data_IF_658857827474
#
_entry.id   IF_658857827474
#
_cell.length_a   1.000
_cell.length_b   1.000
_cell.length_c   1.000
_cell.angle_alpha   90.00
_cell.angle_beta   90.00
_cell.angle_gamma   90.00
#
_symmetry.space_group_name_H-M   'P 1'
#
loop_
_entity.id
_entity.type
_entity.pdbx_description
1 polymer ?
#
# COMPACT_ATOMS: atom_id res chain seq x y z
N UNK A 1 -17.58 16.98 -33.68
CA UNK A 1 -17.22 17.28 -32.34
C UNK A 1 -17.63 15.59 -31.05
N UNK A 2 -18.56 14.69 -31.57
CA UNK A 2 -18.70 13.23 -31.12
C UNK A 2 -17.60 12.91 -30.51
N UNK A 3 -16.41 12.33 -31.63
CA UNK A 3 -15.04 11.63 -31.26
C UNK A 3 -14.16 12.39 -30.13
N UNK A 4 -14.52 13.53 -30.08
CA UNK A 4 -13.48 14.29 -28.96
C UNK A 4 -13.29 13.84 -27.56
N UNK A 5 -14.76 13.99 -27.26
CA UNK A 5 -15.16 13.97 -25.82
C UNK A 5 -14.82 12.34 -25.11
N UNK A 6 -15.05 11.31 -26.05
CA UNK A 6 -14.25 9.90 -25.47
C UNK A 6 -13.35 9.84 -25.77
N UNK A 7 -12.34 10.42 -26.40
CA UNK A 7 -10.86 10.55 -26.30
C UNK A 7 -10.60 11.07 -24.93
N UNK A 8 -10.81 12.25 -24.78
CA UNK A 8 -10.78 13.71 -23.55
C UNK A 8 -10.95 12.28 -22.40
N UNK A 9 -11.81 12.01 -22.27
CA UNK A 9 -12.46 10.76 -21.08
C UNK A 9 -11.66 9.96 -20.98
N UNK A 10 -10.70 9.00 -22.07
CA UNK A 10 -9.53 8.09 -21.86
C UNK A 10 -8.52 8.31 -21.76
N UNK A 11 -8.10 9.61 -21.74
CA UNK A 11 -7.40 10.58 -21.27
C UNK A 11 -6.93 10.85 -19.93
N UNK A 12 -7.62 11.50 -19.70
CA UNK A 12 -8.46 11.59 -17.90
C UNK A 12 -8.62 10.20 -17.36
N UNK A 13 -8.75 9.04 -17.54
CA UNK A 13 -9.33 8.35 -17.22
C UNK A 13 -7.43 7.21 -17.20
N UNK A 14 -6.81 7.63 -17.91
CA UNK A 14 -5.40 6.92 -18.12
C UNK A 14 -4.48 7.72 -17.35
N UNK A 15 -4.45 9.74 -17.01
CA UNK A 15 -3.70 10.62 -16.71
C UNK A 15 -3.95 9.92 -15.11
N UNK A 16 -5.30 9.84 -14.65
CA UNK A 16 -5.62 9.32 -13.21
C UNK A 16 -5.02 8.10 -12.94
N UNK A 17 -4.98 7.09 -13.32
CA UNK A 17 -4.41 5.78 -13.30
C UNK A 17 -2.97 6.04 -12.79
N UNK A 18 -2.24 6.64 -13.80
CA UNK A 18 -1.15 6.85 -13.70
C UNK A 18 -0.81 7.77 -12.44
N UNK A 19 -1.39 8.53 -12.23
CA UNK A 19 -1.33 9.51 -10.67
C UNK A 19 -1.95 8.46 -9.48
N UNK A 20 -2.27 7.65 -10.07
CA UNK A 20 -3.09 7.06 -8.57
C UNK A 20 -1.82 6.32 -8.55
N UNK A 21 -0.77 5.65 -9.37
CA UNK A 21 0.24 4.44 -9.47
C UNK A 21 1.54 5.29 -9.29
N UNK A 22 1.63 6.77 -9.21
CA UNK A 22 2.91 7.42 -8.62
C UNK A 22 2.82 7.88 -7.39
N UNK A 23 1.08 8.55 -7.20
CA UNK A 23 1.07 8.92 -6.02
C UNK A 23 1.21 7.90 -4.80
N UNK A 24 0.48 6.66 -5.48
CA UNK A 24 0.75 5.09 -3.92
C UNK A 24 2.63 5.48 -3.88
N UNK A 25 3.79 5.28 -4.77
CA UNK A 25 5.38 6.20 -4.18
C UNK A 25 5.22 7.40 -3.99
N UNK A 26 4.78 7.98 -3.98
CA UNK A 26 5.22 9.49 -3.15
C UNK A 26 4.49 10.11 -2.63
N UNK A 27 3.24 10.27 -2.66
CA UNK A 27 2.59 11.20 -1.76
C UNK A 27 0.87 10.45 -1.89
N UNK A 28 0.04 10.89 -0.50
CA UNK A 28 -1.21 10.52 -0.43
C UNK A 28 -2.10 11.95 -1.16
N UNK A 29 -1.69 13.05 -0.89
CA UNK A 29 -1.93 14.02 -2.12
C UNK A 29 -2.41 13.88 -3.21
N UNK A 30 -0.91 13.11 -3.88
CA UNK A 30 -1.16 12.66 -5.58
C UNK A 30 -1.90 11.65 -5.88
N UNK A 31 -2.51 10.90 -4.92
CA UNK A 31 -3.19 9.81 -5.26
C UNK A 31 -4.43 9.71 -5.02
N UNK A 32 -5.12 11.12 -4.02
CA UNK A 32 -6.63 11.60 -4.12
C UNK A 32 -6.58 12.40 -5.30
N UNK A 33 -5.73 13.31 -5.78
CA UNK A 33 -5.95 14.25 -7.00
C UNK A 33 -6.41 12.87 -8.36
N UNK A 34 -5.24 11.89 -8.06
CA UNK A 34 -5.93 10.90 -9.28
C UNK A 34 -6.52 9.89 -9.14
N UNK A 35 -7.09 10.31 -8.24
CA UNK A 35 -9.28 9.40 -7.83
C UNK A 35 -10.40 10.66 -8.35
N UNK A 36 -9.92 11.98 -7.82
CA UNK A 36 -10.75 12.83 -8.12
C UNK A 36 -10.56 12.70 -9.98
N UNK A 37 -9.41 12.85 -10.29
CA UNK A 37 -9.36 12.93 -12.11
C UNK A 37 -10.11 11.41 -12.60
N UNK A 38 -9.74 10.26 -12.09
CA UNK A 38 -10.45 8.90 -12.51
C UNK A 38 -12.32 9.71 -12.49
N UNK A 39 -12.46 10.36 -11.29
CA UNK A 39 -14.17 10.51 -10.90
C UNK A 39 -14.28 11.56 -12.17
N UNK A 40 -13.79 12.61 -12.27
CA UNK A 40 -13.77 13.73 -13.58
C UNK A 40 -13.93 13.18 -14.39
N UNK A 41 -12.93 12.11 -14.90
CA UNK A 41 -12.92 11.57 -16.69
C UNK A 41 -14.60 10.46 -16.48
N UNK A 42 -15.29 10.14 -15.25
CA UNK A 42 -16.12 9.41 -15.41
C UNK A 42 -17.44 10.38 -15.66
N UNK A 43 -17.16 11.35 -14.91
CA UNK A 43 -18.40 12.39 -14.91
C UNK A 43 -18.46 12.97 -16.91
N UNK A 44 -17.46 12.84 -17.28
CA UNK A 44 -17.27 13.26 -18.70
C UNK A 44 -17.84 12.45 -19.63
N UNK A 45 -17.44 11.06 -18.89
CA UNK A 45 -17.64 9.73 -19.62
C UNK A 45 -19.25 9.68 -19.57
N UNK A 46 -19.64 9.69 -18.42
CA UNK A 46 -21.20 9.69 -18.54
C UNK A 46 -21.98 10.57 -18.96
N UNK A 47 -21.61 12.00 -19.08
CA UNK A 47 -22.50 12.87 -19.67
C UNK A 47 -22.05 12.73 -21.03
N UNK A 48 -20.93 12.05 -21.82
CA UNK A 48 -20.81 11.72 -22.85
C UNK A 48 -21.68 10.55 -23.59
N UNK A 49 -22.15 9.51 -22.58
CA UNK A 49 -22.40 8.14 -22.69
C UNK A 49 -23.83 8.36 -22.82
N UNK A 50 -24.51 9.18 -22.03
CA UNK A 50 -26.23 9.35 -21.53
C UNK A 50 -26.95 9.61 -22.90
N UNK A 51 -25.74 10.07 -23.86
CA UNK A 51 -26.33 10.18 -25.27
C UNK A 51 -26.19 9.02 -26.04
N UNK A 52 -25.97 7.76 -25.70
CA UNK A 52 -26.07 6.96 -26.40
C UNK A 52 -26.10 5.41 -25.49
N UNK A 53 -27.53 4.96 -25.40
CA UNK A 53 -28.36 4.02 -24.35
C UNK A 53 -27.33 2.78 -24.33
N UNK A 54 -27.56 2.21 -22.83
CA UNK A 54 -26.81 0.92 -22.25
C UNK A 54 -25.75 0.84 -22.10
N UNK A 55 -24.61 1.00 -22.74
CA UNK A 55 -23.20 0.66 -22.26
C UNK A 55 -23.16 1.52 -20.85
N UNK A 56 -23.87 2.69 -20.61
CA UNK A 56 -23.02 3.47 -19.51
C UNK A 56 -23.66 2.92 -18.35
N UNK A 57 -24.42 2.29 -18.20
CA UNK A 57 -24.97 2.11 -16.88
C UNK A 57 -24.44 0.37 -16.33
N UNK A 58 -24.20 -0.26 -17.19
CA UNK A 58 -23.17 -1.63 -16.68
C UNK A 58 -22.12 -1.05 -15.97
N UNK A 59 -20.77 -0.32 -16.41
CA UNK A 59 -19.61 0.76 -16.23
C UNK A 59 -20.22 1.17 -15.23
N UNK A 60 -21.61 2.28 -14.71
CA UNK A 60 -21.68 2.51 -13.81
C UNK A 60 -21.65 1.16 -12.39
N UNK A 61 -22.39 0.74 -12.82
CA UNK A 61 -23.11 -0.12 -11.86
C UNK A 61 -21.53 -0.84 -11.23
N UNK A 62 -20.74 -1.36 -12.13
CA UNK A 62 -19.16 -2.07 -11.74
C UNK A 62 -18.43 -1.14 -11.51
N UNK A 63 -18.40 -0.16 -11.29
CA UNK A 63 -17.64 1.04 -10.79
C UNK A 63 -18.10 1.56 -9.05
N UNK A 64 -19.29 1.70 -8.56
CA UNK A 64 -19.97 1.83 -8.08
C UNK A 64 -19.76 0.38 -6.96
N UNK A 65 -19.82 -0.54 -7.20
CA UNK A 65 -19.79 -2.53 -7.14
C UNK A 65 -18.25 -2.11 -6.90
N UNK A 66 -17.40 -2.20 -7.67
CA UNK A 66 -15.60 -1.92 -6.87
C UNK A 66 -15.81 -0.69 -6.16
N UNK A 67 -16.39 0.38 -5.83
CA UNK A 67 -15.87 1.19 -4.61
C UNK A 67 -16.20 0.47 -3.33
N UNK A 68 -17.57 -0.22 -3.40
CA UNK A 68 -18.32 -0.84 -2.16
C UNK A 68 -17.52 -2.26 -1.90
N UNK A 69 -16.54 -2.34 -2.70
CA UNK A 69 -15.72 -3.98 -2.15
C UNK A 69 -14.43 -3.36 -1.89
N UNK A 70 -13.94 -2.50 -2.52
CA UNK A 70 -12.59 -1.70 -1.81
C UNK A 70 -12.43 -1.57 -0.21
N UNK A 71 -13.28 -1.38 0.73
CA UNK A 71 -13.62 -1.15 2.36
C UNK A 71 -13.42 -2.76 2.61
N UNK A 72 -13.55 -3.24 1.95
CA UNK A 72 -14.07 -4.83 2.36
C UNK A 72 -12.57 -5.67 2.02
N UNK A 73 -11.81 -5.29 1.18
CA UNK A 73 -10.29 -5.49 0.75
C UNK A 73 -9.39 -4.76 1.54
N UNK A 74 -9.63 -4.41 2.67
CA UNK A 74 -8.54 -3.85 3.87
C UNK A 74 -7.85 -5.01 4.55
N UNK A 75 -6.82 -4.61 4.35
CA UNK A 75 -5.68 -5.83 5.16
C UNK A 75 -6.18 -5.99 6.63
N UNK A 76 -6.03 -6.91 7.53
CA UNK A 76 -6.27 -7.07 8.79
C UNK A 76 -5.05 -7.01 9.62
N UNK A 77 -4.41 -7.13 10.92
CA UNK A 77 -3.87 -7.09 11.60
C UNK A 77 -2.66 -8.19 10.99
N UNK A 78 -2.77 -9.19 10.97
CA UNK A 78 -1.82 -10.46 11.25
C UNK A 78 -1.68 -10.60 9.52
N UNK A 79 -2.20 -9.95 8.78
CA UNK A 79 -1.56 -9.31 7.14
C UNK A 79 -0.56 -8.49 7.31
N UNK A 80 -0.61 -7.85 8.23
CA UNK A 80 0.57 -6.76 8.48
C UNK A 80 1.88 -7.17 9.30
N UNK A 81 1.42 -8.57 10.19
CA UNK A 81 2.86 -8.86 10.66
C UNK A 81 3.78 -10.07 10.05
N UNK A 82 2.53 -10.66 8.50
CA UNK A 82 3.00 -11.83 7.58
C UNK A 82 3.68 -10.75 6.63
N UNK A 83 3.17 -9.46 6.39
CA UNK A 83 4.18 -8.25 5.30
C UNK A 83 5.47 -8.39 5.89
N UNK A 84 5.44 -8.32 7.39
CA UNK A 84 6.70 -7.67 7.82
C UNK A 84 7.63 -8.86 8.01
N UNK A 85 7.10 -9.99 8.59
CA UNK A 85 7.90 -11.41 7.87
C UNK A 85 8.52 -11.18 6.93
N UNK A 86 7.49 -11.01 5.61
CA UNK A 86 8.24 -11.43 4.20
C UNK A 86 9.09 -10.78 3.52
N UNK A 87 8.57 -9.21 3.81
CA UNK A 87 8.76 -8.30 2.89
C UNK A 87 10.04 -7.41 3.85
N UNK A 88 10.11 -7.56 5.14
CA UNK A 88 11.41 -6.76 5.78
C UNK A 88 11.95 -7.88 7.19
N UNK A 89 11.82 -9.52 6.84
CA UNK A 89 12.64 -10.43 7.47
C UNK A 89 12.05 -10.21 9.16
N UNK A 90 10.96 -9.57 9.86
CA UNK A 90 10.88 -8.94 10.68
C UNK A 90 9.51 -10.01 11.82
N UNK A 91 9.88 -11.27 12.13
CA UNK A 91 8.87 -12.21 12.34
C UNK A 91 8.21 -11.23 14.11
N UNK A 92 7.20 -10.86 13.81
CA UNK A 92 6.73 -9.94 15.31
C UNK A 92 5.67 -10.02 16.07
N UNK A 93 5.92 -10.75 17.18
CA UNK A 93 4.83 -11.50 17.86
C UNK A 93 4.75 -10.28 19.31
N UNK A 94 3.51 -9.73 19.21
CA UNK A 94 2.76 -8.84 20.20
C UNK A 94 3.91 -7.56 20.62
N UNK A 95 5.00 -8.00 21.55
CA UNK A 95 5.78 -7.42 22.23
C UNK A 95 7.21 -7.02 21.67
N UNK A 96 7.50 -8.48 20.78
CA UNK A 96 8.79 -8.79 20.48
C UNK A 96 8.95 -8.80 19.01
N UNK A 97 9.58 -8.71 18.41
CA UNK A 97 9.69 -8.54 17.02
C UNK A 97 11.36 -9.56 17.17
N UNK A 98 11.52 -10.54 16.20
CA UNK A 98 13.19 -11.41 15.58
C UNK A 98 13.41 -11.23 14.11
N UNK A 99 14.46 -10.13 13.85
CA UNK A 99 15.33 -10.30 12.35
C UNK A 99 15.93 -11.58 12.34
N UNK A 100 15.37 -12.19 11.42
CA UNK A 100 16.44 -13.64 11.04
C UNK A 100 17.43 -12.39 9.56
N UNK A 101 18.64 -12.12 9.91
CA UNK A 101 19.63 -11.73 9.21
C UNK A 101 20.62 -13.08 9.02
N UNK A 102 20.25 -13.10 7.02
CA UNK A 102 21.16 -13.87 7.26
C UNK A 102 22.74 -13.69 6.52
N UNK A 103 23.91 -14.51 7.31
CA UNK A 103 25.08 -13.99 7.49
C UNK A 103 25.70 -15.25 6.25
N UNK A 104 26.63 -14.91 5.44
CA UNK A 104 27.46 -15.86 5.18
C UNK A 104 28.87 -16.03 5.92
N UNK A 105 29.08 -17.41 6.53
CA UNK A 105 30.39 -17.05 7.11
C UNK A 105 31.13 -18.17 6.88
N UNK A 106 32.75 -18.54 6.02
CA UNK A 106 33.25 -19.27 5.45
C UNK A 106 33.99 -20.02 6.72
N UNK A 107 33.96 -21.30 6.54
CA UNK A 107 34.68 -22.37 7.59
C UNK A 107 35.02 -23.41 7.18
N UNK A 108 36.58 -23.22 6.50
CA UNK A 108 37.16 -24.38 6.14
C UNK A 108 37.19 -24.88 4.56
N UNK A 109 37.04 -23.09 4.29
CA UNK A 109 36.84 -23.35 3.09
C UNK A 109 35.55 -23.52 2.11
N UNK A 110 34.40 -23.82 2.85
CA UNK A 110 33.26 -23.78 2.68
C UNK A 110 32.41 -22.88 3.38
N UNK A 111 31.54 -21.67 2.36
CA UNK A 111 29.91 -20.73 2.52
C UNK A 111 29.07 -21.81 3.19
N UNK A 112 29.19 -21.34 4.62
CA UNK A 112 28.02 -21.59 5.72
C UNK A 112 27.02 -20.67 5.73
N UNK A 113 25.50 -21.10 5.72
CA UNK A 113 24.76 -19.82 6.01
C UNK A 113 24.15 -19.40 7.30
N UNK A 114 24.82 -18.96 8.03
CA UNK A 114 24.62 -18.65 9.48
C UNK A 114 23.39 -17.12 9.49
N UNK A 115 22.35 -18.16 10.26
CA UNK A 115 20.78 -16.91 10.48
C UNK A 115 21.57 -16.48 11.88
N UNK A 116 21.61 -15.23 12.19
CA UNK A 116 21.58 -14.62 12.83
C UNK A 116 20.47 -14.12 13.66
N UNK A 117 19.88 -14.16 14.67
CA UNK A 117 18.48 -13.92 14.93
C UNK A 117 18.79 -12.00 16.15
N UNK A 118 18.70 -11.77 15.50
CA UNK A 118 18.75 -10.71 17.01
C UNK A 118 17.01 -10.37 17.31
N UNK A 119 16.82 -10.19 18.58
CA UNK A 119 15.15 -9.72 18.82
C UNK A 119 15.20 -8.33 19.02
N UNK A 120 14.48 -7.93 18.70
CA UNK A 120 14.36 -6.32 18.41
C UNK A 120 12.53 -5.93 19.87
N UNK A 121 12.99 -5.07 20.54
CA UNK A 121 11.32 -5.19 21.52
C UNK A 121 10.71 -3.95 20.28
N UNK A 122 9.29 -3.77 20.71
CA UNK A 122 8.74 -3.16 19.74
C UNK A 122 8.04 -2.49 21.43
N UNK A 123 8.32 -1.00 20.67
CA UNK A 123 8.26 0.66 21.79
C UNK A 123 6.83 0.74 21.68
N UNK A 124 6.32 0.75 20.23
CA UNK A 124 5.05 1.47 19.36
C UNK A 124 4.87 0.79 18.70
N UNK A 125 3.04 0.53 18.46
CA UNK A 125 2.61 0.18 17.48
C UNK A 125 1.20 1.27 17.21
N UNK A 126 1.32 1.86 15.94
CA UNK A 126 -0.06 2.70 15.73
C UNK A 126 -0.60 2.08 14.20
N UNK A 127 -2.06 2.59 14.54
CA UNK A 127 -2.58 1.67 13.31
C UNK A 127 -3.68 3.47 13.17
N UNK A 128 -3.74 3.42 11.58
CA UNK A 128 -4.76 4.92 11.36
C UNK A 128 -5.45 4.09 10.06
N UNK A 129 -6.82 3.82 10.29
CA UNK A 129 -7.62 3.16 9.52
C UNK A 129 -8.73 4.16 8.92
N UNK A 130 -8.03 4.07 7.40
CA UNK A 130 -9.15 4.89 6.88
C UNK A 130 -10.16 4.26 5.83
N UNK A 131 -10.97 4.87 5.08
CA UNK A 131 -12.20 4.26 4.73
C UNK A 131 -11.94 3.41 3.60
N UNK A 132 -10.59 3.78 3.06
CA UNK A 132 -10.39 2.44 1.40
C UNK A 132 -8.56 1.83 2.03
N UNK A 133 -8.09 2.07 2.50
CA UNK A 133 -6.86 1.99 3.17
C UNK A 133 -6.70 1.91 4.80
N UNK A 134 -5.51 1.07 5.11
CA UNK A 134 -4.89 1.18 6.72
C UNK A 134 -3.66 1.85 6.46
N UNK A 135 -3.28 2.74 7.89
CA UNK A 135 -1.89 2.87 7.67
C UNK A 135 -1.18 2.59 8.59
N UNK A 136 -0.21 1.30 9.06
CA UNK A 136 0.13 0.80 9.92
C UNK A 136 1.18 1.34 10.23
N UNK A 137 2.13 1.67 11.58
CA UNK A 137 3.08 1.79 12.15
C UNK A 137 3.70 0.76 13.51
N UNK A 138 4.80 0.25 13.08
CA UNK A 138 5.95 -0.42 14.43
C UNK A 138 7.38 0.52 14.70
N UNK A 139 7.26 1.23 15.63
CA UNK A 139 8.75 1.03 16.19
C UNK A 139 9.05 0.20 16.99
N UNK A 140 10.86 -0.17 16.75
CA UNK A 140 10.66 -1.41 17.32
C UNK A 140 12.33 -0.58 17.67
N UNK A 141 13.07 -1.45 18.88
CA UNK A 141 13.96 -1.16 19.47
C UNK A 141 14.93 -1.82 19.35
N UNK A 142 16.52 -1.78 18.81
CA UNK A 142 17.39 -2.66 19.04
C UNK A 142 18.27 -3.08 20.50
N UNK A 143 19.10 -4.26 20.50
CA UNK A 143 19.69 -4.24 22.10
C UNK A 143 20.52 -3.19 22.02
N UNK A 144 20.79 -1.85 20.88
CA UNK A 144 22.04 -1.11 21.03
C UNK A 144 21.36 0.20 21.65
N UNK A 145 19.83 0.22 21.70
CA UNK A 145 18.97 1.07 21.75
C UNK A 145 18.32 2.24 20.93
N UNK A 146 19.01 1.35 19.82
CA UNK A 146 18.37 2.13 18.17
C UNK A 146 17.23 1.94 18.23
N UNK A 147 16.59 2.78 17.77
CA UNK A 147 14.96 3.11 17.36
C UNK A 147 15.12 3.09 15.42
N UNK A 148 13.97 1.84 15.10
CA UNK A 148 13.33 2.01 13.56
C UNK A 148 12.59 2.05 13.78
N UNK A 149 11.69 2.83 13.24
CA UNK A 149 10.37 2.91 12.23
C UNK A 149 10.03 2.37 11.11
N UNK A 150 9.17 1.39 11.25
CA UNK A 150 8.54 0.70 9.71
C UNK A 150 6.94 1.24 9.83
N UNK A 151 6.48 1.76 8.44
CA UNK A 151 5.36 1.70 8.39
C UNK A 151 4.98 1.54 7.03
N UNK A 152 3.56 1.20 7.18
CA UNK A 152 2.95 0.20 6.20
C UNK A 152 1.93 0.72 5.38
N UNK A 153 1.10 0.75 4.30
CA UNK A 153 0.24 0.91 3.59
C UNK A 153 -1.03 -0.43 3.02
N UNK A 154 -2.10 -0.54 4.11
CA UNK A 154 -2.42 -1.49 3.88
C UNK A 154 -3.76 -0.90 2.69
N UNK A 155 -3.35 -1.70 1.52
CA UNK A 155 -4.88 -1.83 0.39
C UNK A 155 -5.20 -3.04 -0.61
N UNK A 156 -6.03 -3.05 -1.23
CA UNK A 156 -6.80 -5.02 -1.96
C UNK A 156 -6.16 -5.79 -1.40
N UNK A 157 -6.19 -5.86 -0.25
CA UNK A 157 -5.88 -7.22 0.33
C UNK A 157 -4.24 -7.31 1.02
N UNK A 158 -3.70 -6.27 0.76
CA UNK A 158 -1.99 -6.54 1.24
C UNK A 158 -1.24 -5.10 1.57
N UNK A 159 -0.14 -5.10 2.08
CA UNK A 159 0.50 -3.90 2.63
C UNK A 159 2.14 -3.78 1.76
N UNK A 160 2.07 -2.81 1.55
CA UNK A 160 3.13 -1.93 0.90
C UNK A 160 4.27 -0.28 1.89
N UNK A 161 5.24 -0.80 1.91
CA UNK A 161 6.48 -0.01 2.70
C UNK A 161 6.01 1.20 2.27
N UNK A 162 5.87 2.35 3.62
CA UNK A 162 5.46 3.68 3.49
C UNK A 162 6.70 4.31 3.90
N UNK A 163 7.14 4.00 4.90
CA UNK A 163 8.59 4.72 5.11
C UNK A 163 9.49 3.34 5.94
N UNK A 164 10.67 3.92 5.93
CA UNK A 164 11.34 2.68 6.76
C UNK A 164 13.19 3.29 6.90
N UNK A 165 12.49 3.65 8.21
CA UNK A 165 13.97 4.42 8.37
C UNK A 165 14.42 4.68 9.88
N UNK A 166 15.88 4.90 10.50
CA UNK A 166 15.97 5.00 11.65
C UNK A 166 15.13 6.23 12.73
N UNK A 167 15.32 6.51 13.35
CA UNK A 167 14.26 7.41 14.49
C UNK A 167 15.33 7.73 15.34
N UNK A 168 15.95 9.04 14.99
CA UNK A 168 17.39 9.65 15.99
C UNK A 168 16.20 10.62 16.91
N UNK A 169 16.22 10.13 17.89
CA UNK A 169 15.41 10.73 19.05
C UNK A 169 16.80 12.18 19.61
#
# INVERSE_FOLDING_TARGET
>A
MKKSYSRLSLLFTFLGVIIIFIGIKQSLIAMFLGIILLIAAFVIGTIAVVKRERSSLIVWSLFIIFLFILPLTKPSNDSFTDWLADQHQFDCQKKECVSNTESLKMRDGKTEKVVNKEVERVVNRKSEDYFFFNKKSIELEDEKGRLFLIEGIGILGGYTTFTYKPVFK
#
